data_IF_663902706084
#
_entry.id   IF_663902706084
#
_cell.length_a   1.000
_cell.length_b   1.000
_cell.length_c   1.000
_cell.angle_alpha   90.00
_cell.angle_beta   90.00
_cell.angle_gamma   90.00
#
_symmetry.space_group_name_H-M   'P 1'
#
loop_
_entity.id
_entity.type
_entity.pdbx_description
1 polymer ?
#
# COMPACT_ATOMS: atom_id res chain seq x y z
N UNK A 1 17.70 -14.36 -8.31
CA UNK A 1 16.92 -15.05 -9.22
C UNK A 1 15.69 -14.03 -9.86
N UNK A 2 16.03 -13.51 -10.80
CA UNK A 2 15.14 -12.35 -11.55
C UNK A 2 14.51 -12.79 -12.31
N UNK A 3 12.86 -13.02 -12.13
CA UNK A 3 11.93 -13.78 -13.19
C UNK A 3 10.81 -13.33 -12.05
N UNK A 4 10.14 -11.96 -11.29
CA UNK A 4 8.82 -11.65 -11.41
C UNK A 4 8.73 -10.04 -12.01
N UNK A 5 8.38 -10.78 -12.92
CA UNK A 5 7.03 -9.00 -13.76
C UNK A 5 6.27 -8.37 -12.88
N UNK A 6 6.64 -7.42 -11.82
CA UNK A 6 5.82 -6.53 -11.57
C UNK A 6 5.24 -7.89 -10.03
N UNK A 7 5.95 -7.68 -8.92
CA UNK A 7 5.77 -8.35 -7.54
C UNK A 7 4.34 -7.22 -7.59
N UNK A 8 2.92 -7.84 -7.49
CA UNK A 8 2.06 -7.03 -6.38
C UNK A 8 1.73 -6.89 -5.16
N UNK A 9 2.95 -7.11 -4.00
CA UNK A 9 3.27 -6.73 -2.99
C UNK A 9 4.04 -5.81 -3.03
N UNK A 10 5.05 -5.68 -4.13
CA UNK A 10 5.74 -4.54 -3.83
C UNK A 10 5.37 -3.35 -4.67
N UNK A 11 4.38 -3.70 -5.61
CA UNK A 11 3.63 -2.39 -6.17
C UNK A 11 3.00 -1.47 -5.08
N UNK A 12 1.87 -2.49 -4.33
CA UNK A 12 1.25 -2.08 -3.32
C UNK A 12 1.36 -0.98 -2.01
N UNK A 13 2.88 -1.51 -1.61
CA UNK A 13 4.19 -0.60 -0.74
C UNK A 13 4.78 0.19 -1.31
N UNK A 14 4.87 0.50 -3.22
CA UNK A 14 5.53 1.33 -3.74
C UNK A 14 4.62 2.90 -4.11
N UNK A 15 2.96 2.21 -4.33
CA UNK A 15 1.94 3.18 -3.95
C UNK A 15 1.11 3.51 -2.45
N UNK A 16 0.97 2.35 -1.85
CA UNK A 16 0.43 2.36 -0.45
C UNK A 16 0.91 3.71 0.48
N UNK A 17 2.19 3.56 0.59
CA UNK A 17 3.03 4.97 0.94
C UNK A 17 3.18 6.32 0.42
N UNK A 18 2.88 6.67 -0.27
CA UNK A 18 2.70 7.99 -0.88
C UNK A 18 1.01 8.06 -1.27
N UNK A 19 0.43 7.19 -0.99
CA UNK A 19 -0.77 7.30 -0.80
C UNK A 19 -1.89 7.62 0.64
N UNK A 20 -0.52 7.31 1.62
CA UNK A 20 -1.01 7.26 3.07
C UNK A 20 -1.44 6.06 3.44
N UNK A 21 -1.88 5.06 2.73
CA UNK A 21 -2.84 4.40 2.91
C UNK A 21 -1.91 3.07 3.85
N UNK A 22 -0.58 2.83 3.68
CA UNK A 22 0.44 2.11 4.20
C UNK A 22 1.52 3.61 4.74
N UNK A 23 1.53 3.06 6.35
CA UNK A 23 2.64 3.72 7.01
C UNK A 23 3.76 3.17 7.30
N UNK A 24 4.87 4.42 6.82
CA UNK A 24 6.09 3.89 7.07
C UNK A 24 6.78 4.44 8.29
N UNK A 25 6.72 3.64 9.57
CA UNK A 25 7.83 4.01 10.66
C UNK A 25 9.39 3.56 10.73
N UNK A 26 10.27 4.52 10.01
CA UNK A 26 11.81 3.97 9.87
C UNK A 26 11.61 2.80 8.64
N UNK A 27 12.01 1.88 9.21
CA UNK A 27 12.41 0.64 8.48
C UNK A 27 10.94 -0.38 8.42
N UNK A 28 9.71 -0.09 9.34
CA UNK A 28 8.85 -0.47 9.41
C UNK A 28 7.61 -0.08 8.66
N UNK A 29 6.60 -1.59 8.50
CA UNK A 29 5.52 -1.32 7.79
C UNK A 29 4.42 -1.18 8.33
N UNK A 30 3.36 -0.84 8.00
CA UNK A 30 2.27 -0.83 8.86
C UNK A 30 0.66 -0.40 8.13
N UNK A 31 -0.09 -1.29 7.82
CA UNK A 31 -1.41 -1.44 7.57
C UNK A 31 -2.65 -1.14 8.38
N UNK A 32 -3.30 0.26 9.16
CA UNK A 32 -3.84 0.86 10.36
C UNK A 32 -3.17 -0.29 11.46
N UNK A 33 -3.63 -1.03 12.19
CA UNK A 33 -3.21 -1.62 13.53
C UNK A 33 -2.43 -2.77 12.91
N UNK A 34 -2.52 -3.52 11.61
CA UNK A 34 -1.86 -4.31 11.06
C UNK A 34 -0.21 -4.15 10.96
N UNK A 35 0.84 -4.61 11.53
CA UNK A 35 2.14 -4.95 11.38
C UNK A 35 2.18 -5.44 10.00
N UNK A 36 3.13 -5.23 8.91
CA UNK A 36 3.17 -5.73 7.81
C UNK A 36 4.59 -6.34 7.86
N UNK A 37 5.77 -5.77 8.42
CA UNK A 37 6.74 -6.22 8.75
C UNK A 37 7.94 -5.21 9.47
N UNK A 38 9.40 -5.69 9.30
CA UNK A 38 10.47 -4.87 9.49
C UNK A 38 11.00 -4.83 7.82
N UNK A 39 11.68 -4.22 7.23
CA UNK A 39 12.17 -4.09 6.35
C UNK A 39 11.06 -4.72 4.90
N UNK A 40 11.64 -4.12 3.78
CA UNK A 40 10.68 -3.66 1.98
C UNK A 40 10.35 -5.35 2.32
N UNK A 41 11.39 -6.35 2.24
CA UNK A 41 11.35 -7.86 1.77
C UNK A 41 10.37 -8.52 2.58
N UNK A 42 10.38 -8.32 4.02
CA UNK A 42 10.15 -9.13 4.91
C UNK A 42 8.31 -8.20 4.91
N UNK A 43 8.23 -7.31 4.61
CA UNK A 43 6.37 -6.51 4.30
C UNK A 43 5.99 -7.70 3.15
N UNK A 44 6.89 -7.44 2.19
CA UNK A 44 6.13 -8.05 0.83
C UNK A 44 5.86 -9.72 0.97
N UNK A 45 6.35 -10.40 1.88
CA UNK A 45 7.12 -11.88 2.31
C UNK A 45 5.48 -12.01 3.06
N UNK A 46 5.24 -11.17 4.37
CA UNK A 46 3.74 -10.68 4.75
C UNK A 46 2.48 -11.08 3.59
N UNK A 47 2.45 -10.27 2.72
CA UNK A 47 1.49 -9.64 1.62
C UNK A 47 1.39 -10.86 0.93
N UNK A 48 2.18 -11.66 0.37
CA UNK A 48 2.15 -13.02 -0.04
C UNK A 48 1.46 -14.02 0.42
N UNK A 49 1.68 -13.94 1.93
CA UNK A 49 1.05 -14.52 2.56
C UNK A 49 0.11 -14.54 3.21
N UNK A 50 -0.82 -13.04 2.78
CA UNK A 50 -2.09 -12.73 3.31
C UNK A 50 -2.72 -11.93 2.09
N UNK A 51 -3.14 -12.79 1.04
CA UNK A 51 -4.05 -12.63 0.27
C UNK A 51 -4.94 -11.46 0.56
N UNK A 52 -5.86 -11.56 1.68
CA UNK A 52 -6.82 -10.94 2.40
C UNK A 52 -6.60 -9.34 2.50
N UNK A 53 -5.22 -9.32 3.08
CA UNK A 53 -4.56 -8.13 3.49
C UNK A 53 -4.34 -7.23 2.40
N UNK A 54 -3.88 -8.03 1.27
CA UNK A 54 -3.16 -7.25 -0.11
C UNK A 54 -4.87 -6.79 -0.80
N UNK A 55 -5.51 -7.33 -0.77
CA UNK A 55 -7.04 -7.16 -1.27
C UNK A 55 -7.55 -5.70 -0.12
N UNK A 56 -7.51 -5.71 0.99
CA UNK A 56 -7.68 -4.50 1.56
C UNK A 56 -7.05 -3.49 1.22
N UNK A 57 -5.66 -3.72 1.72
CA UNK A 57 -4.14 -2.67 0.90
C UNK A 57 -5.06 -1.85 -0.31
N UNK A 58 -5.10 -2.96 -1.64
CA UNK A 58 -5.65 -2.38 -2.43
C UNK A 58 -6.67 -1.23 -3.09
N UNK A 59 -8.12 -1.96 -1.98
CA UNK A 59 -9.32 -1.41 -1.93
C UNK A 59 -8.79 -0.37 -1.42
N UNK A 60 -8.38 0.15 -0.35
CA UNK A 60 -8.32 1.29 0.43
C UNK A 60 -7.29 2.24 -0.05
N UNK A 61 -6.54 2.04 -1.29
CA UNK A 61 -5.62 3.06 -1.66
C UNK A 61 -6.40 3.46 -3.38
N UNK A 62 -7.54 2.66 -3.44
CA UNK A 62 -8.25 2.97 -4.70
C UNK A 62 -9.07 3.59 -4.36
N UNK A 63 -9.80 4.22 -2.99
CA UNK A 63 -10.74 4.50 -1.98
C UNK A 63 -10.06 6.22 -1.98
N UNK A 64 -8.75 5.89 -1.48
CA UNK A 64 -8.11 7.09 -0.93
C UNK A 64 -7.82 8.05 -2.40
N UNK A 65 -7.84 7.19 -3.65
CA UNK A 65 -7.43 8.09 -4.76
C UNK A 65 -8.42 8.50 -5.10
N UNK A 66 -9.92 8.33 -5.11
CA UNK A 66 -10.64 8.70 -5.35
C UNK A 66 -11.29 10.10 -4.74
N UNK A 67 -11.27 9.88 -3.36
CA UNK A 67 -11.25 10.76 -2.75
C UNK A 67 -10.71 12.17 -2.63
N UNK A 68 -9.51 12.04 -2.90
CA UNK A 68 -7.95 12.84 -3.55
C UNK A 68 -8.85 13.96 -5.01
N UNK A 69 -9.04 12.98 -5.91
CA UNK A 69 -9.56 13.52 -6.82
C UNK A 69 -10.98 14.29 -6.83
N UNK A 70 -11.63 14.18 -5.95
CA UNK A 70 -12.73 14.93 -5.77
C UNK A 70 -12.57 16.36 -4.93
N UNK A 71 -11.59 16.23 -3.90
CA UNK A 71 -10.86 17.34 -3.12
C UNK A 71 -10.49 17.99 -4.43
N UNK A 72 -9.76 17.56 -5.45
CA UNK A 72 -9.04 18.67 -6.21
C UNK A 72 -9.97 19.63 -7.32
N UNK A 73 -11.50 18.47 -7.35
CA UNK A 73 -12.28 19.41 -8.84
C UNK A 73 -12.95 20.59 -7.61
N UNK A 74 -13.19 20.42 -6.19
CA UNK A 74 -14.10 21.76 -5.99
C UNK A 74 -12.85 23.07 -5.12
N UNK A 75 -11.88 23.22 -5.51
CA UNK A 75 -10.69 23.93 -5.53
C UNK A 75 -11.26 24.70 -6.72
N UNK A 76 -11.19 24.45 -7.82
CA UNK A 76 -11.65 25.07 -8.99
C UNK A 76 -12.89 25.67 -9.29
N UNK A 77 -13.63 25.82 -8.48
CA UNK A 77 -15.07 26.54 -8.69
C UNK A 77 -15.45 27.58 -8.34
#
# INVERSE_FOLDING_TARGET
MYNEGISIPGDLLDVGVPVGTIEKKGNSYAFGEVKLGVGRENAKQFLRENPTVMKDIRTKILEDMKHRETATQSVIS
#
